data_IF_798926436355
#
_entry.id   IF_798926436355
#
_cell.length_a   1.000
_cell.length_b   1.000
_cell.length_c   1.000
_cell.angle_alpha   90.00
_cell.angle_beta   90.00
_cell.angle_gamma   90.00
#
_symmetry.space_group_name_H-M   'P 1'
#
loop_
_entity.id
_entity.type
_entity.pdbx_description
1 polymer ?
#
# COMPACT_ATOMS: atom_id res chain seq x y z
N UNK A 1 -21.80 -6.60 4.30
CA UNK A 1 -20.19 -6.94 4.48
C UNK A 1 -20.24 -5.51 6.10
N UNK A 2 -19.96 -6.37 7.15
CA UNK A 2 -19.68 -4.71 8.12
C UNK A 2 -18.23 -4.33 8.20
N UNK A 3 -18.26 -2.95 7.61
CA UNK A 3 -16.92 -1.94 7.50
C UNK A 3 -16.57 -2.48 8.88
N UNK A 4 -15.32 -2.49 9.19
CA UNK A 4 -14.77 -1.82 10.38
C UNK A 4 -14.93 -0.67 11.18
N UNK A 5 -15.81 -0.32 11.57
CA UNK A 5 -15.75 1.48 12.03
C UNK A 5 -14.92 2.49 12.67
N UNK A 6 -14.45 1.54 13.47
CA UNK A 6 -13.04 1.95 14.29
C UNK A 6 -11.73 2.14 13.46
N UNK A 7 -11.50 1.09 12.51
CA UNK A 7 -10.82 1.22 11.32
C UNK A 7 -10.95 2.27 10.72
N UNK A 8 -12.03 3.04 10.34
CA UNK A 8 -12.51 4.18 9.53
C UNK A 8 -12.25 5.61 10.20
N UNK A 9 -12.12 5.21 11.70
CA UNK A 9 -12.28 6.69 12.52
C UNK A 9 -10.53 6.86 12.82
N UNK A 10 -9.83 5.86 12.88
CA UNK A 10 -8.54 5.66 13.30
C UNK A 10 -7.78 6.33 11.27
N UNK A 11 -8.20 5.88 10.48
CA UNK A 11 -7.91 6.51 8.97
C UNK A 11 -7.79 7.73 9.23
N UNK A 12 -8.97 8.18 9.51
CA UNK A 12 -8.94 10.15 9.68
C UNK A 12 -7.87 10.50 10.81
N UNK A 13 -7.87 9.88 11.77
CA UNK A 13 -6.63 10.83 13.08
C UNK A 13 -5.19 10.23 12.53
N UNK A 14 -4.98 9.43 11.47
CA UNK A 14 -3.74 8.97 11.43
C UNK A 14 -3.38 10.14 10.52
N UNK A 15 -4.08 10.17 8.69
CA UNK A 15 -4.33 11.36 7.83
C UNK A 15 -3.92 12.43 8.88
N UNK A 16 -4.73 12.92 9.96
CA UNK A 16 -4.74 14.28 10.12
C UNK A 16 -3.17 15.22 10.94
N UNK A 17 -2.98 13.76 11.32
CA UNK A 17 -1.25 13.46 12.24
C UNK A 17 -0.39 13.76 11.46
N UNK A 18 -0.43 12.63 10.16
CA UNK A 18 0.41 13.10 9.23
C UNK A 18 0.42 14.15 8.11
N UNK A 19 -0.72 14.51 8.31
CA UNK A 19 -0.77 16.01 7.62
C UNK A 19 -0.07 17.39 8.28
N UNK A 20 -0.10 17.51 9.81
CA UNK A 20 0.42 18.04 10.91
C UNK A 20 2.11 17.63 10.84
N UNK A 21 2.46 16.72 10.93
CA UNK A 21 3.84 16.30 10.82
C UNK A 21 4.29 17.19 9.49
N UNK A 22 4.04 16.64 8.38
CA UNK A 22 4.18 17.03 7.04
C UNK A 22 4.26 18.81 7.10
N UNK A 23 3.34 19.38 7.25
CA UNK A 23 3.18 20.99 7.85
C UNK A 23 4.38 21.56 8.78
N UNK A 24 5.10 20.67 9.58
CA UNK A 24 6.13 20.94 10.69
C UNK A 24 7.40 20.94 9.54
N UNK A 25 7.21 19.72 8.43
CA UNK A 25 8.67 19.63 8.00
C UNK A 25 9.08 18.51 8.94
N UNK A 26 8.82 17.96 9.62
CA UNK A 26 9.23 16.95 10.77
C UNK A 26 8.69 15.61 10.35
N UNK A 27 9.54 14.31 10.16
CA UNK A 27 9.22 13.33 10.18
C UNK A 27 7.71 12.62 10.70
N UNK A 28 6.79 12.17 10.06
CA UNK A 28 5.97 11.43 11.18
C UNK A 28 6.52 10.25 12.29
N UNK A 29 6.24 10.56 13.45
CA UNK A 29 6.83 8.79 13.98
C UNK A 29 5.53 7.95 13.86
N UNK A 30 4.54 7.65 12.74
CA UNK A 30 3.92 7.37 12.95
C UNK A 30 4.16 6.08 11.47
N UNK A 31 4.70 4.96 12.36
CA UNK A 31 4.90 3.18 11.78
C UNK A 31 3.58 2.74 11.15
N UNK A 32 3.23 2.56 10.28
CA UNK A 32 2.30 1.71 9.89
C UNK A 32 2.54 0.72 9.71
N UNK A 33 1.85 -0.46 9.82
CA UNK A 33 2.17 -2.00 10.04
C UNK A 33 2.22 -2.43 8.41
N UNK A 34 3.54 -2.85 7.99
CA UNK A 34 3.77 -3.84 7.01
C UNK A 34 2.50 -4.79 6.89
N UNK A 35 2.20 -5.12 5.13
CA UNK A 35 1.47 -6.33 4.94
C UNK A 35 3.05 -7.33 4.05
N UNK A 36 2.29 -8.41 4.40
CA UNK A 36 3.53 -9.28 3.52
C UNK A 36 1.96 -10.48 2.95
N UNK A 37 2.22 -10.89 1.90
CA UNK A 37 1.29 -11.52 1.24
C UNK A 37 2.39 -13.15 1.00
N UNK A 38 2.08 -14.01 0.98
CA UNK A 38 2.39 -15.00 1.59
C UNK A 38 1.56 -16.39 0.76
N UNK A 39 2.05 -17.46 0.25
CA UNK A 39 1.54 -18.41 -0.16
C UNK A 39 1.51 -19.10 -1.30
N UNK A 40 0.94 -20.51 -1.45
CA UNK A 40 1.75 -21.30 -2.64
C UNK A 40 1.23 -20.48 -4.17
N UNK A 41 2.10 -21.33 -5.25
CA UNK A 41 1.90 -20.99 -6.61
C UNK A 41 0.58 -21.05 -6.91
N UNK A 42 0.25 -19.92 -7.68
CA UNK A 42 -1.01 -19.82 -8.25
C UNK A 42 -2.30 -19.19 -7.02
N UNK A 43 -1.86 -19.37 -6.06
CA UNK A 43 -2.69 -19.14 -4.87
C UNK A 43 -3.59 -17.40 -4.80
N UNK A 44 -3.37 -16.68 -6.07
CA UNK A 44 -3.93 -15.21 -6.03
C UNK A 44 -3.10 -14.37 -5.11
N UNK A 45 -1.62 -14.50 -5.06
CA UNK A 45 -1.08 -13.30 -4.42
C UNK A 45 -0.89 -12.11 -5.12
N UNK A 46 -0.76 -12.09 -6.71
CA UNK A 46 -0.74 -11.00 -7.36
C UNK A 46 -2.12 -10.47 -7.13
N UNK A 47 -2.72 -10.78 -7.45
CA UNK A 47 -4.11 -10.57 -7.57
C UNK A 47 -4.64 -9.99 -5.73
N UNK A 48 -4.57 -10.13 -4.93
CA UNK A 48 -4.71 -10.11 -3.22
C UNK A 48 -3.59 -8.40 -3.60
N UNK A 49 -2.79 -8.16 -3.82
CA UNK A 49 -1.64 -6.96 -4.13
C UNK A 49 -2.95 -6.37 -4.92
N UNK A 50 -3.32 -5.99 -6.27
CA UNK A 50 -3.69 -5.82 -7.40
C UNK A 50 -5.08 -5.26 -6.76
N UNK A 51 -5.55 -5.94 -5.94
CA UNK A 51 -7.35 -5.52 -5.43
C UNK A 51 -7.10 -4.32 -4.00
N UNK A 52 -5.30 -3.97 -3.61
CA UNK A 52 -5.52 -3.49 -2.74
C UNK A 52 -4.85 -2.42 -3.45
N UNK A 53 -4.48 -2.16 -4.30
CA UNK A 53 -4.17 -1.15 -5.22
C UNK A 53 -4.82 -0.33 -6.09
N UNK A 54 -6.10 -0.94 -5.96
CA UNK A 54 -7.05 -0.98 -7.30
C UNK A 54 -6.95 -0.76 -8.59
N UNK A 55 -5.59 -1.38 -9.15
CA UNK A 55 -4.68 -1.36 -10.39
C UNK A 55 -4.06 -2.75 -10.92
N UNK A 56 -3.88 -3.33 -12.35
CA UNK A 56 -3.49 -4.47 -12.61
C UNK A 56 -1.97 -3.72 -12.47
N UNK A 57 -0.74 -4.17 -12.20
CA UNK A 57 0.39 -3.58 -12.09
C UNK A 57 1.75 -4.61 -11.87
N UNK A 58 1.34 -5.70 -11.38
CA UNK A 58 2.11 -7.07 -11.62
C UNK A 58 2.00 -7.82 -12.59
N UNK A 59 3.14 -8.66 -13.41
CA UNK A 59 3.26 -9.56 -14.42
C UNK A 59 2.34 -10.39 -14.44
N UNK A 60 1.90 -11.00 -15.60
CA UNK A 60 1.07 -11.58 -15.16
C UNK A 60 1.61 -12.94 -16.63
N UNK A 61 1.81 -14.56 -16.34
CA UNK A 61 2.23 -15.31 -17.37
C UNK A 61 2.07 -16.78 -16.65
N UNK A 62 2.11 -17.83 -16.96
CA UNK A 62 2.30 -19.32 -16.88
C UNK A 62 3.78 -19.42 -15.95
N UNK A 63 3.49 -20.61 -15.22
CA UNK A 63 4.74 -20.65 -14.35
C UNK A 63 4.98 -20.01 -13.32
N UNK A 64 6.06 -19.73 -12.45
CA UNK A 64 6.48 -18.63 -11.54
C UNK A 64 6.54 -17.57 -11.86
N UNK A 65 5.87 -16.70 -11.76
CA UNK A 65 5.61 -15.16 -12.13
C UNK A 65 6.24 -14.13 -11.27
N UNK A 66 5.89 -14.22 -9.93
CA UNK A 66 6.63 -13.65 -8.78
C UNK A 66 8.24 -14.27 -8.92
N UNK A 67 9.57 -13.62 -9.34
CA UNK A 67 10.75 -14.47 -9.03
C UNK A 67 11.79 -14.15 -8.02
N UNK A 68 11.22 -12.71 -7.42
CA UNK A 68 11.77 -11.67 -6.73
C UNK A 68 11.30 -11.24 -5.44
N UNK A 69 11.77 -11.38 -4.07
CA UNK A 69 10.58 -10.45 -3.38
C UNK A 69 10.07 -8.93 -3.68
N UNK A 70 8.91 -8.38 -3.61
CA UNK A 70 8.72 -7.33 -4.01
C UNK A 70 8.21 -6.09 -2.96
N UNK A 71 9.00 -5.34 -2.36
CA UNK A 71 8.54 -4.27 -1.79
C UNK A 71 7.55 -3.34 -2.69
N UNK A 72 6.05 -3.09 -2.13
CA UNK A 72 5.44 -2.29 -2.71
C UNK A 72 5.14 -1.32 -1.87
N UNK A 73 5.56 -0.07 -2.32
CA UNK A 73 5.30 1.63 -1.39
C UNK A 73 3.98 2.36 -2.16
N UNK A 74 2.82 2.03 -1.34
CA UNK A 74 2.03 3.35 -1.97
C UNK A 74 2.51 4.09 -1.03
N UNK A 75 2.39 5.43 -2.10
CA UNK A 75 3.14 7.06 -1.42
C UNK A 75 2.19 8.08 -1.84
N UNK A 76 1.85 9.09 -0.99
CA UNK A 76 0.92 9.82 -0.75
C UNK A 76 1.40 11.23 -1.63
N UNK A 77 0.76 11.78 -2.26
CA UNK A 77 1.56 13.21 -2.99
C UNK A 77 0.47 13.90 -2.85
N UNK A 78 0.40 15.22 -2.39
CA UNK A 78 -0.25 16.32 -2.84
C UNK A 78 -0.41 17.36 -4.23
N UNK A 79 1.27 17.27 -4.69
CA UNK A 79 1.43 18.05 -5.73
C UNK A 79 0.53 17.79 -7.29
N UNK A 80 -0.50 18.92 -7.49
CA UNK A 80 -1.16 19.13 -8.60
C UNK A 80 -2.42 18.34 -8.65
N UNK A 81 -2.40 17.94 -7.42
CA UNK A 81 -3.93 16.86 -6.50
C UNK A 81 -3.68 15.71 -5.47
N UNK A 82 -4.29 15.63 -4.79
CA UNK A 82 -4.30 14.44 -4.23
C UNK A 82 -4.19 13.26 -5.19
N UNK A 83 -2.87 12.48 -5.07
CA UNK A 83 -2.68 11.28 -5.82
C UNK A 83 -2.13 10.40 -5.14
N UNK A 84 -2.04 9.12 -5.47
CA UNK A 84 -1.67 7.93 -5.06
C UNK A 84 -0.52 7.62 -6.18
N UNK A 85 0.96 6.99 -5.99
CA UNK A 85 1.85 6.26 -7.07
C UNK A 85 2.41 5.72 -6.22
N UNK A 86 2.67 4.54 -6.68
CA UNK A 86 2.74 3.10 -6.70
C UNK A 86 4.65 2.73 -6.87
N UNK A 87 5.29 2.95 -6.07
CA UNK A 87 6.56 2.57 -6.25
C UNK A 87 7.16 1.13 -5.88
N UNK A 88 7.50 0.81 -6.57
CA UNK A 88 7.80 -0.93 -6.62
C UNK A 88 9.53 -1.05 -6.84
N UNK A 89 9.86 -1.89 -5.51
CA UNK A 89 11.36 -1.91 -5.21
C UNK A 89 11.70 -3.35 -5.45
N UNK A 90 12.66 -4.30 -6.04
CA UNK A 90 12.92 -5.38 -6.47
C UNK A 90 14.07 -5.83 -5.36
N UNK A 91 14.04 -5.91 -4.80
CA UNK A 91 15.42 -7.19 -3.88
C UNK A 91 15.97 -7.97 -4.62
#
# INVERSE_FOLDING_TARGET
MSTNQGMQELIGVVNKLQDAFSALGVPSPIDLPQIAVVGGQSAGKSSVLENFVGKDFLPRGSGIVTRRPLVLQLIHSKHGGSYYYLRTIYT
#
